data_IF_429307606347
#
_entry.id   IF_429307606347
#
_cell.length_a   1.000
_cell.length_b   1.000
_cell.length_c   1.000
_cell.angle_alpha   90.00
_cell.angle_beta   90.00
_cell.angle_gamma   90.00
#
_symmetry.space_group_name_H-M   'P 1'
#
loop_
_entity.id
_entity.type
_entity.pdbx_description
1 polymer ?
#
# COMPACT_ATOMS: atom_id res chain seq x y z
N UNK A 1 -13.79 -13.21 -1.40
CA UNK A 1 -13.86 -12.01 -2.67
C UNK A 1 -13.23 -12.60 -3.80
N UNK A 2 -13.83 -13.70 -4.22
CA UNK A 2 -13.83 -14.21 -5.79
C UNK A 2 -13.32 -13.34 -6.81
N UNK A 3 -12.17 -13.32 -7.27
CA UNK A 3 -11.77 -12.18 -8.00
C UNK A 3 -13.10 -12.61 -9.57
N UNK A 4 -14.09 -11.62 -9.66
CA UNK A 4 -15.11 -11.60 -10.64
C UNK A 4 -14.72 -11.17 -12.38
N UNK A 5 -13.13 -12.08 -12.83
CA UNK A 5 -12.80 -12.05 -13.76
C UNK A 5 -12.08 -13.16 -14.58
N UNK A 6 -13.04 -14.58 -13.51
CA UNK A 6 -12.40 -15.93 -14.22
C UNK A 6 -13.79 -16.25 -14.29
N UNK A 7 -14.69 -15.76 -14.97
CA UNK A 7 -16.12 -16.25 -15.31
C UNK A 7 -16.48 -17.02 -16.83
N UNK A 8 -15.06 -16.90 -17.51
CA UNK A 8 -15.17 -16.49 -18.76
C UNK A 8 -13.87 -17.07 -19.62
N UNK A 9 -13.18 -17.96 -18.74
CA UNK A 9 -12.15 -18.83 -19.33
C UNK A 9 -12.45 -20.43 -19.98
N UNK A 10 -12.44 -20.77 -20.97
CA UNK A 10 -13.08 -22.27 -21.68
C UNK A 10 -11.41 -22.69 -20.80
N UNK A 11 -12.28 -24.46 -20.48
CA UNK A 11 -11.27 -25.37 -20.31
C UNK A 11 -9.91 -25.43 -21.54
N UNK A 12 -8.81 -25.66 -20.77
CA UNK A 12 -7.85 -25.62 -21.66
C UNK A 12 -7.99 -27.38 -22.39
N UNK A 13 -7.92 -28.09 -23.53
CA UNK A 13 -7.76 -29.46 -23.28
C UNK A 13 -6.14 -30.36 -23.05
N UNK A 14 -6.17 -31.03 -22.53
CA UNK A 14 -5.26 -31.65 -22.44
C UNK A 14 -4.04 -31.85 -23.62
N UNK A 15 -2.48 -31.48 -22.95
CA UNK A 15 -1.55 -31.30 -24.14
C UNK A 15 -1.46 -30.14 -25.31
N UNK A 16 -2.12 -28.86 -24.65
CA UNK A 16 -2.28 -27.99 -25.19
C UNK A 16 -2.28 -26.69 -24.33
N UNK A 17 -1.43 -25.44 -25.03
CA UNK A 17 -1.42 -24.24 -23.82
C UNK A 17 -2.28 -23.16 -24.76
N UNK A 18 -2.50 -22.23 -23.78
CA UNK A 18 -3.12 -21.21 -24.16
C UNK A 18 -2.18 -19.81 -24.86
N UNK A 19 -2.03 -19.37 -25.92
CA UNK A 19 -1.27 -17.88 -26.16
C UNK A 19 -2.02 -16.79 -25.91
N UNK A 20 -1.29 -15.80 -25.98
CA UNK A 20 -1.89 -14.52 -25.87
C UNK A 20 -2.75 -13.45 -26.33
N UNK A 21 -3.57 -14.15 -27.57
CA UNK A 21 -4.38 -13.84 -28.33
C UNK A 21 -5.66 -14.81 -27.87
N UNK A 22 -5.23 -15.92 -27.01
CA UNK A 22 -6.50 -16.83 -26.38
C UNK A 22 -6.42 -17.95 -26.91
N UNK A 23 -5.47 -18.56 -28.06
CA UNK A 23 -5.85 -19.42 -28.94
C UNK A 23 -4.73 -20.73 -28.11
N UNK A 24 -5.58 -21.67 -28.70
CA UNK A 24 -5.18 -23.26 -27.98
C UNK A 24 -4.12 -23.72 -29.20
N UNK A 25 -2.52 -23.70 -28.86
CA UNK A 25 -1.04 -24.03 -29.48
C UNK A 25 -0.97 -25.53 -28.76
N UNK A 26 -1.19 -26.22 -29.46
CA UNK A 26 -0.24 -27.36 -29.03
C UNK A 26 0.89 -27.78 -28.30
N UNK A 27 1.28 -28.52 -27.50
CA UNK A 27 2.42 -28.04 -26.21
C UNK A 27 3.81 -28.27 -27.29
N UNK A 28 3.63 -29.24 -28.16
CA UNK A 28 4.74 -29.81 -29.32
C UNK A 28 4.82 -28.63 -29.88
N UNK A 29 4.00 -27.45 -30.66
CA UNK A 29 4.36 -26.42 -31.33
C UNK A 29 5.13 -24.98 -30.68
N UNK A 30 4.98 -25.15 -29.22
CA UNK A 30 5.75 -24.17 -28.65
C UNK A 30 7.10 -24.39 -28.29
N UNK A 31 7.56 -23.12 -28.72
CA UNK A 31 9.24 -23.01 -28.80
C UNK A 31 9.61 -23.74 -27.42
N UNK A 32 10.66 -24.59 -27.00
CA UNK A 32 11.71 -24.38 -25.74
C UNK A 32 11.85 -23.21 -24.98
N UNK A 33 12.46 -22.05 -25.55
CA UNK A 33 12.51 -21.18 -24.83
C UNK A 33 11.02 -20.22 -24.42
N UNK A 34 10.11 -20.13 -25.12
CA UNK A 34 8.78 -19.73 -24.99
C UNK A 34 8.34 -20.50 -23.45
N UNK A 35 8.67 -21.99 -23.58
CA UNK A 35 8.08 -22.62 -22.33
C UNK A 35 9.26 -22.44 -20.95
N UNK A 36 9.98 -22.30 -21.13
CA UNK A 36 11.43 -21.34 -20.20
C UNK A 36 10.93 -20.29 -19.36
N UNK A 37 10.48 -19.57 -20.27
CA UNK A 37 9.87 -17.93 -19.90
C UNK A 37 8.51 -18.23 -19.19
N UNK A 38 7.84 -18.77 -19.67
CA UNK A 38 6.32 -19.21 -19.13
C UNK A 38 6.75 -19.83 -17.64
N UNK A 39 7.69 -20.80 -17.56
CA UNK A 39 7.79 -21.52 -16.32
C UNK A 39 8.90 -20.60 -15.34
N UNK A 40 9.56 -19.88 -15.70
CA UNK A 40 10.18 -18.49 -15.16
C UNK A 40 9.26 -17.63 -14.37
N UNK A 41 8.17 -17.26 -15.27
CA UNK A 41 7.04 -16.04 -15.13
C UNK A 41 5.86 -16.84 -14.30
N UNK A 42 5.47 -17.92 -14.26
CA UNK A 42 4.96 -19.05 -13.54
C UNK A 42 5.30 -18.88 -11.91
N UNK A 43 6.33 -19.12 -11.45
CA UNK A 43 7.50 -19.24 -10.65
C UNK A 43 6.97 -17.73 -10.00
N UNK A 44 7.69 -16.96 -10.40
CA UNK A 44 7.92 -15.48 -10.03
C UNK A 44 6.18 -15.17 -9.30
N UNK A 45 5.36 -15.47 -10.16
CA UNK A 45 4.21 -15.10 -9.80
C UNK A 45 3.06 -15.85 -8.51
N UNK A 46 4.05 -17.40 -8.62
CA UNK A 46 3.57 -17.80 -7.63
C UNK A 46 3.94 -17.42 -6.39
N UNK A 47 5.23 -16.66 -6.27
CA UNK A 47 5.65 -16.75 -4.82
C UNK A 47 5.06 -14.76 -4.98
N UNK A 48 4.12 -14.25 -5.45
CA UNK A 48 4.53 -12.79 -5.48
C UNK A 48 2.70 -13.15 -4.88
N UNK A 49 1.61 -14.27 -5.77
CA UNK A 49 0.41 -14.38 -4.96
C UNK A 49 0.81 -14.54 -3.14
N UNK A 50 1.70 -15.22 -3.11
CA UNK A 50 1.82 -16.10 -2.27
C UNK A 50 2.16 -14.82 -0.78
N UNK A 51 2.67 -14.27 -1.36
CA UNK A 51 3.43 -12.72 -0.55
C UNK A 51 2.65 -11.97 -0.24
N UNK A 52 1.44 -11.56 -1.45
CA UNK A 52 0.52 -10.63 -1.49
C UNK A 52 -0.58 -11.17 -0.48
N UNK A 53 -1.37 -12.37 -0.38
CA UNK A 53 -1.87 -13.15 0.39
C UNK A 53 -1.33 -13.03 1.71
N UNK A 54 0.15 -13.11 2.14
CA UNK A 54 -0.02 -12.95 3.55
C UNK A 54 0.18 -11.60 3.89
N UNK A 55 0.46 -10.50 3.11
CA UNK A 55 0.38 -8.86 3.34
C UNK A 55 -0.81 -8.73 3.38
N UNK A 56 -1.94 -9.03 2.69
CA UNK A 56 -2.94 -8.76 3.01
C UNK A 56 -3.61 -9.24 4.32
N UNK A 57 -3.79 -10.72 4.59
CA UNK A 57 -4.02 -11.01 6.11
C UNK A 57 -3.19 -9.98 6.94
N UNK A 58 -2.11 -9.81 7.36
CA UNK A 58 -1.74 -9.34 7.83
C UNK A 58 -1.98 -7.71 7.75
N UNK A 59 -2.22 -6.84 6.97
CA UNK A 59 -3.30 -5.78 6.84
C UNK A 59 -4.59 -6.07 7.63
N UNK A 60 -5.32 -7.11 7.08
CA UNK A 60 -7.05 -7.00 7.73
C UNK A 60 -6.87 -7.39 9.33
N UNK A 61 -5.62 -8.24 10.16
CA UNK A 61 -5.36 -8.35 11.41
C UNK A 61 -4.77 -7.29 12.35
N UNK A 62 -3.77 -6.52 12.31
CA UNK A 62 -3.34 -5.20 12.30
C UNK A 62 -4.69 -4.16 12.33
N UNK A 63 -5.32 -4.26 11.02
CA UNK A 63 -6.48 -3.11 11.50
C UNK A 63 -7.26 -3.47 12.79
N UNK A 64 -7.96 -4.80 12.81
CA UNK A 64 -9.03 -5.12 13.69
C UNK A 64 -8.44 -5.31 15.14
N UNK A 65 -6.92 -5.47 15.25
CA UNK A 65 -6.30 -5.38 17.01
C UNK A 65 -6.39 -3.81 16.82
N UNK A 66 -5.98 -3.19 16.27
CA UNK A 66 -6.00 -1.49 16.40
C UNK A 66 -7.23 -0.87 16.53
N UNK A 67 -8.34 -0.85 15.70
CA UNK A 67 -9.45 -0.59 16.11
C UNK A 67 -10.12 -0.82 17.13
N UNK A 68 -10.06 -2.32 17.58
CA UNK A 68 -10.17 -2.71 18.70
C UNK A 68 -10.00 -2.23 19.69
N UNK A 69 -8.92 -2.34 19.74
CA UNK A 69 -8.28 -1.58 21.22
C UNK A 69 -8.52 -0.01 21.26
N UNK A 70 -9.10 0.68 19.78
CA UNK A 70 -9.36 2.13 19.84
C UNK A 70 -10.25 2.30 20.70
N UNK A 71 -11.50 1.12 20.22
CA UNK A 71 -13.06 1.22 20.67
C UNK A 71 -12.57 0.96 22.11
N UNK A 72 -11.74 -0.29 22.86
CA UNK A 72 -11.94 -0.28 24.18
C UNK A 72 -11.46 0.36 25.03
N UNK A 73 -10.38 1.65 24.44
CA UNK A 73 -10.20 2.76 25.16
C UNK A 73 -11.36 3.30 25.18
N UNK A 74 -11.72 4.16 24.04
CA UNK A 74 -12.69 5.06 24.09
C UNK A 74 -14.11 4.52 24.84
N UNK A 75 -14.59 3.43 25.02
CA UNK A 75 -15.75 3.22 26.18
C UNK A 75 -15.10 3.06 27.40
N UNK A 76 -14.03 3.09 28.03
CA UNK A 76 -13.32 2.89 29.23
C UNK A 76 -13.69 4.66 29.49
N UNK A 77 -13.58 5.12 28.43
CA UNK A 77 -13.69 6.89 29.05
C UNK A 77 -14.88 7.43 28.70
N UNK A 78 -16.38 6.57 28.27
CA UNK A 78 -17.32 7.32 27.73
C UNK A 78 -17.52 7.81 26.76
N UNK A 79 -16.65 7.60 25.64
CA UNK A 79 -16.34 8.55 24.87
C UNK A 79 -17.52 7.79 23.79
N UNK A 80 -17.83 8.30 22.81
CA UNK A 80 -18.54 8.22 21.53
C UNK A 80 -17.65 7.98 20.29
N UNK A 81 -18.07 6.86 19.61
CA UNK A 81 -17.13 6.32 18.63
C UNK A 81 -17.13 8.04 17.05
N UNK A 82 -16.63 9.00 17.49
CA UNK A 82 -16.60 9.53 16.28
C UNK A 82 -16.32 9.32 15.24
N UNK A 83 -17.04 10.62 14.17
CA UNK A 83 -16.30 9.96 12.54
C UNK A 83 -14.97 9.62 11.94
N UNK A 84 -15.00 9.32 10.62
CA UNK A 84 -13.54 8.99 9.83
C UNK A 84 -12.29 9.00 10.21
N UNK A 85 -11.72 6.77 10.78
CA UNK A 85 -11.26 6.72 11.25
C UNK A 85 -9.84 7.48 11.01
N UNK A 86 -9.26 8.22 12.08
CA UNK A 86 -7.64 8.98 12.24
C UNK A 86 -6.90 8.37 11.87
N UNK A 87 -6.03 9.03 12.15
CA UNK A 87 -4.53 8.70 12.43
C UNK A 87 -4.56 7.73 13.31
N UNK A 88 -4.00 6.57 13.85
CA UNK A 88 -3.47 5.96 15.00
C UNK A 88 -2.25 5.67 15.55
N UNK A 89 -1.34 5.97 17.06
CA UNK A 89 -0.48 5.33 16.68
C UNK A 89 -0.36 4.52 18.03
N UNK A 90 0.22 3.55 18.12
CA UNK A 90 0.49 2.77 19.28
C UNK A 90 1.98 2.34 19.36
N UNK A 91 2.67 2.66 20.86
CA UNK A 91 3.72 2.44 21.33
C UNK A 91 3.87 1.38 21.86
N UNK A 92 4.47 -0.09 21.88
CA UNK A 92 4.64 -0.90 22.82
C UNK A 92 5.12 -0.03 24.28
N UNK A 93 4.85 -0.79 25.09
CA UNK A 93 5.54 -0.55 26.87
C UNK A 93 6.93 -0.44 26.93
N UNK A 94 7.61 -1.18 26.58
CA UNK A 94 8.95 -0.90 26.32
C UNK A 94 9.09 0.38 25.62
N UNK A 95 8.57 0.80 24.91
CA UNK A 95 8.92 2.33 24.10
C UNK A 95 9.76 2.08 22.89
N UNK A 96 10.12 0.74 22.47
CA UNK A 96 11.05 0.09 21.40
C UNK A 96 10.40 -0.11 20.28
N UNK A 97 8.79 -0.57 20.58
CA UNK A 97 8.14 -0.44 18.90
C UNK A 97 6.86 0.78 18.70
N UNK A 98 6.78 0.42 17.54
CA UNK A 98 5.50 1.12 17.57
C UNK A 98 4.85 0.77 15.82
N UNK A 99 3.54 1.00 15.78
CA UNK A 99 2.44 0.84 14.66
C UNK A 99 1.85 2.04 14.80
N UNK A 100 2.21 2.71 13.34
CA UNK A 100 0.83 3.43 13.13
C UNK A 100 0.02 3.43 11.74
N UNK A 101 -0.87 3.89 12.15
CA UNK A 101 -2.10 3.98 11.14
C UNK A 101 -2.43 5.01 10.57
N UNK A 102 -2.02 5.77 9.15
CA UNK A 102 -2.07 6.67 8.90
C UNK A 102 -3.16 6.66 7.33
N UNK A 103 -4.63 7.93 7.38
CA UNK A 103 -5.23 7.78 5.98
C UNK A 103 -4.57 9.43 5.72
N UNK A 104 -4.21 9.09 4.27
CA UNK A 104 -4.17 10.13 3.17
C UNK A 104 -5.54 10.62 2.35
N UNK A 105 -5.81 11.62 2.18
CA UNK A 105 -6.90 11.61 1.30
C UNK A 105 -6.37 12.34 0.27
N UNK A 106 -6.71 11.44 -0.92
CA UNK A 106 -6.75 11.84 -2.38
C UNK A 106 -7.40 13.11 -2.63
N UNK A 107 -7.24 14.57 -3.48
CA UNK A 107 -7.77 15.12 -4.31
C UNK A 107 -7.55 15.34 -5.26
N UNK A 108 -9.37 15.32 -6.31
CA UNK A 108 -8.80 15.42 -7.21
C UNK A 108 -9.08 16.98 -7.57
N UNK A 109 -8.68 16.78 -9.15
CA UNK A 109 -8.63 18.52 -9.65
C UNK A 109 -9.76 18.56 -10.91
N UNK A 110 -10.84 19.33 -10.53
CA UNK A 110 -11.98 19.49 -11.54
C UNK A 110 -11.61 20.48 -12.53
N UNK A 111 -12.59 20.69 -13.49
CA UNK A 111 -12.51 21.72 -14.64
C UNK A 111 -12.26 22.82 -14.14
N UNK A 112 -13.07 22.99 -12.95
CA UNK A 112 -13.12 24.63 -12.26
C UNK A 112 -11.35 25.48 -12.28
N UNK A 113 -10.21 24.51 -11.94
CA UNK A 113 -9.24 25.25 -12.18
C UNK A 113 -8.85 26.00 -13.24
N UNK A 114 -9.44 25.75 -14.68
CA UNK A 114 -9.28 26.43 -15.73
C UNK A 114 -9.82 28.01 -15.06
N UNK A 115 -11.09 27.98 -15.46
CA UNK A 115 -11.63 29.58 -14.00
C UNK A 115 -10.75 30.14 -13.24
N UNK A 116 -10.53 29.15 -12.56
CA UNK A 116 -9.10 29.94 -11.17
C UNK A 116 -8.01 30.40 -11.65
N UNK A 117 -7.72 29.42 -12.65
CA UNK A 117 -6.41 29.90 -13.43
C UNK A 117 -6.84 31.24 -14.65
N UNK A 118 -7.64 31.67 -15.15
CA UNK A 118 -8.06 32.95 -15.52
C UNK A 118 -7.91 33.70 -14.87
N UNK A 119 -8.40 33.43 -13.51
CA UNK A 119 -9.14 34.74 -12.37
C UNK A 119 -7.87 35.38 -11.86
N UNK A 120 -6.43 34.50 -11.73
CA UNK A 120 -5.32 34.46 -10.76
C UNK A 120 -4.67 35.92 -12.02
N UNK A 121 -4.99 35.05 -13.52
CA UNK A 121 -4.17 35.21 -14.41
C UNK A 121 -4.66 37.42 -14.54
N UNK A 122 -5.82 37.93 -14.76
CA UNK A 122 -6.35 38.88 -14.44
C UNK A 122 -6.60 40.19 -13.13
N UNK A 123 -6.20 39.09 -11.98
CA UNK A 123 -5.58 39.96 -11.01
C UNK A 123 -3.98 40.12 -10.81
N UNK A 124 -3.39 39.19 -11.56
CA UNK A 124 -2.07 39.58 -11.30
C UNK A 124 -1.48 40.20 -12.54
N UNK A 125 -2.39 40.52 -13.78
CA UNK A 125 -1.70 41.38 -14.72
C UNK A 125 -1.81 43.13 -14.54
N UNK A 126 -2.88 42.84 -13.52
CA UNK A 126 -3.12 44.77 -13.02
C UNK A 126 -2.11 45.27 -12.03
N UNK A 127 -1.96 44.09 -11.23
CA UNK A 127 -0.72 44.09 -9.89
C UNK A 127 0.45 44.27 -10.50
N UNK A 128 0.86 43.71 -12.13
CA UNK A 128 2.20 43.95 -12.40
C UNK A 128 2.52 45.41 -12.85
N UNK A 129 1.69 46.07 -12.73
CA UNK A 129 1.99 47.85 -12.53
C UNK A 129 2.88 47.92 -10.92
N UNK A 130 2.41 47.28 -10.04
CA UNK A 130 3.31 47.24 -8.58
C UNK A 130 3.76 46.22 -7.86
N UNK A 131 3.88 45.21 -8.23
CA UNK A 131 3.57 43.30 -7.94
C UNK A 131 4.84 42.89 -8.41
N UNK A 132 6.31 43.04 -7.79
CA UNK A 132 7.34 41.97 -8.15
C UNK A 132 7.20 40.73 -9.06
N UNK A 133 7.94 41.09 -10.10
CA UNK A 133 7.53 39.86 -11.13
C UNK A 133 7.95 38.37 -10.10
N UNK A 134 8.48 38.17 -9.16
CA UNK A 134 8.15 37.11 -8.34
C UNK A 134 7.40 36.63 -7.78
N UNK A 135 6.42 37.33 -7.55
CA UNK A 135 5.11 36.92 -6.88
C UNK A 135 4.14 36.42 -8.31
N UNK A 136 3.93 36.83 -9.10
CA UNK A 136 3.59 36.24 -10.86
C UNK A 136 4.34 34.90 -10.99
N UNK A 137 5.65 34.81 -10.86
CA UNK A 137 6.24 33.77 -10.85
C UNK A 137 5.39 32.24 -10.18
N UNK A 138 5.67 32.87 -8.69
CA UNK A 138 5.60 31.83 -8.11
C UNK A 138 4.06 31.45 -7.86
N UNK A 139 3.25 32.49 -8.35
CA UNK A 139 1.56 32.29 -8.56
C UNK A 139 1.36 30.92 -9.51
N UNK A 140 2.10 31.64 -10.85
CA UNK A 140 2.06 30.34 -11.97
C UNK A 140 2.78 29.58 -11.73
N UNK A 141 3.77 28.98 -10.85
CA UNK A 141 4.41 28.13 -10.64
C UNK A 141 3.55 27.17 -9.70
N UNK A 142 2.35 27.50 -9.13
CA UNK A 142 1.31 26.58 -8.59
C UNK A 142 0.94 25.64 -9.45
N UNK A 143 0.02 26.54 -11.11
CA UNK A 143 -0.63 26.24 -11.56
C UNK A 143 -0.03 24.82 -12.60
N UNK A 144 1.18 25.04 -12.34
CA UNK A 144 2.52 23.96 -13.62
C UNK A 144 2.18 22.69 -13.20
N UNK A 145 1.41 22.41 -14.27
CA UNK A 145 1.40 20.46 -14.34
C UNK A 145 2.63 19.78 -13.80
N UNK A 146 2.78 18.90 -12.79
CA UNK A 146 3.54 18.09 -12.58
C UNK A 146 3.72 17.10 -13.16
N UNK A 147 4.72 15.94 -12.81
CA UNK A 147 5.17 15.08 -13.73
C UNK A 147 4.05 13.87 -14.36
N UNK A 148 2.99 14.33 -13.86
CA UNK A 148 1.78 13.44 -14.61
C UNK A 148 0.80 14.16 -15.27
N UNK A 149 1.24 15.37 -15.43
CA UNK A 149 -0.46 16.36 -15.86
C UNK A 149 -0.95 16.90 -15.21
N UNK A 150 -0.98 16.50 -13.56
CA UNK A 150 -2.10 17.07 -12.50
C UNK A 150 -0.90 18.02 -12.07
N UNK A 151 -2.42 19.42 -11.73
CA UNK A 151 -1.63 20.56 -11.05
C UNK A 151 -1.63 20.11 -9.54
N UNK A 152 -0.12 20.55 -8.67
CA UNK A 152 -0.19 20.26 -7.31
C UNK A 152 -0.92 20.79 -6.12
N UNK A 153 -1.52 20.10 -5.59
CA UNK A 153 -2.90 19.94 -4.65
C UNK A 153 -1.94 21.09 -3.64
N UNK A 154 -0.76 20.55 -3.34
CA UNK A 154 0.13 21.29 -2.09
C UNK A 154 0.19 23.01 -2.48
N UNK A 155 0.77 23.23 -3.51
CA UNK A 155 0.53 24.31 -4.10
C UNK A 155 -0.62 25.11 -4.63
N UNK A 156 -1.59 24.28 -4.83
CA UNK A 156 -2.75 25.22 -5.19
C UNK A 156 -3.68 25.64 -3.21
N UNK A 157 -3.68 24.72 -2.39
CA UNK A 157 -3.62 24.92 -0.98
C UNK A 157 -2.95 25.61 -0.14
N UNK A 158 -1.52 26.09 -0.34
CA UNK A 158 -1.07 26.84 -0.29
C UNK A 158 -1.22 28.39 -0.38
N UNK A 159 -1.84 28.41 -1.94
CA UNK A 159 -2.34 29.81 -2.58
C UNK A 159 -3.87 29.86 -1.84
N UNK A 160 -4.56 29.17 -1.43
CA UNK A 160 -6.35 29.45 -0.91
C UNK A 160 -5.83 29.99 0.70
N UNK A 161 -4.53 29.89 1.35
CA UNK A 161 -4.18 30.03 2.44
C UNK A 161 -3.99 31.75 2.26
N UNK A 162 -3.95 32.43 1.15
CA UNK A 162 -3.59 34.06 1.04
C UNK A 162 -4.91 34.67 1.13
N UNK A 163 -5.28 35.57 2.52
CA UNK A 163 -6.13 36.33 2.33
C UNK A 163 -5.79 37.92 1.80
N UNK A 164 -6.23 37.80 0.57
CA UNK A 164 -6.31 39.30 -0.17
C UNK A 164 -7.77 39.91 -0.50
N UNK A 165 -8.08 40.95 -0.34
CA UNK A 165 -9.12 42.06 -0.17
C UNK A 165 -9.33 42.62 -1.62
N UNK A 166 -10.21 41.24 -2.61
CA UNK A 166 -10.09 41.74 -4.02
C UNK A 166 -10.92 40.76 -4.42
N UNK A 167 -11.95 41.46 -5.14
CA UNK A 167 -13.02 41.11 -5.66
C UNK A 167 -13.20 39.54 -7.04
N UNK A 168 -11.92 39.57 -7.75
CA UNK A 168 -11.63 38.59 -8.41
C UNK A 168 -10.90 37.75 -7.25
N UNK A 169 -9.74 38.01 -6.89
CA UNK A 169 -9.77 37.14 -5.69
C UNK A 169 -9.91 36.09 -4.66
N UNK A 170 -11.60 36.86 -4.43
CA UNK A 170 -12.62 36.04 -3.66
C UNK A 170 -13.07 34.92 -4.74
N UNK A 171 -13.12 35.45 -6.13
CA UNK A 171 -13.92 34.37 -7.04
C UNK A 171 -13.04 33.62 -7.33
N UNK A 172 -11.48 33.56 -7.53
CA UNK A 172 -10.61 32.53 -7.23
C UNK A 172 -10.74 31.39 -6.70
N UNK A 173 -10.72 32.11 -5.39
CA UNK A 173 -10.76 31.18 -3.89
C UNK A 173 -11.88 30.37 -4.05
N UNK A 174 -13.03 30.96 -4.27
CA UNK A 174 -14.53 30.09 -4.83
C UNK A 174 -14.02 29.31 -5.59
N UNK A 175 -13.65 29.33 -6.94
CA UNK A 175 -13.47 28.40 -8.10
C UNK A 175 -12.64 27.16 -7.69
N UNK A 176 -11.24 27.90 -7.18
CA UNK A 176 -10.18 26.84 -6.23
C UNK A 176 -10.96 25.86 -5.42
N UNK A 177 -11.88 26.10 -4.65
CA UNK A 177 -12.87 25.84 -3.69
C UNK A 177 -13.39 24.56 -4.40
N UNK A 178 -14.24 24.67 -5.60
CA UNK A 178 -14.99 23.88 -6.29
C UNK A 178 -14.11 22.94 -6.98
N UNK A 179 -13.14 23.33 -7.36
CA UNK A 179 -11.77 22.68 -8.31
C UNK A 179 -11.63 21.36 -7.19
N UNK A 180 -11.42 21.41 -6.11
CA UNK A 180 -10.66 20.39 -5.31
C UNK A 180 -11.90 19.78 -4.66
N UNK A 181 -11.83 18.32 -5.30
CA UNK A 181 -13.13 17.40 -4.98
C UNK A 181 -12.29 16.06 -3.94
N UNK A 182 -12.92 15.64 -2.83
CA UNK A 182 -12.62 14.08 -2.24
C UNK A 182 -12.42 13.23 -3.16
N UNK A 183 -11.55 12.72 -3.46
CA UNK A 183 -11.90 12.11 -4.92
C UNK A 183 -11.38 9.76 -3.94
N UNK A 184 -10.21 9.59 -3.03
CA UNK A 184 -9.98 9.24 -2.03
C UNK A 184 -9.59 9.12 -0.93
N UNK A 185 -9.46 7.70 -0.31
CA UNK A 185 -9.07 7.86 0.62
C UNK A 185 -7.36 6.38 1.27
N UNK A 186 -6.68 6.63 1.25
CA UNK A 186 -5.70 5.63 1.43
C UNK A 186 -4.85 5.41 2.72
N UNK A 187 -5.06 4.10 3.23
CA UNK A 187 -4.72 3.57 4.54
C UNK A 187 -3.72 2.91 4.34
N UNK A 188 -2.52 3.71 5.18
CA UNK A 188 -0.91 3.15 5.16
C UNK A 188 -0.64 2.93 6.96
N UNK A 189 -0.29 1.17 6.49
CA UNK A 189 0.30 0.85 8.26
C UNK A 189 1.67 1.13 8.10
N UNK A 190 2.24 1.66 9.06
CA UNK A 190 3.81 1.62 9.34
C UNK A 190 4.17 1.05 10.40
N UNK A 191 5.51 0.17 10.23
CA UNK A 191 6.15 -0.09 11.82
C UNK A 191 7.37 0.21 11.53
N UNK A 192 7.64 0.47 12.99
CA UNK A 192 8.37 1.04 13.59
C UNK A 192 9.60 0.33 14.57
N UNK A 193 10.82 -0.07 14.76
CA UNK A 193 11.41 -0.36 16.02
C UNK A 193 12.49 0.63 15.82
N UNK A 194 13.24 0.29 17.22
CA UNK A 194 14.07 1.27 17.97
C UNK A 194 15.00 -0.05 19.00
N UNK A 195 16.11 0.06 19.30
CA UNK A 195 16.86 -0.82 19.96
C UNK A 195 16.50 -0.60 21.70
N UNK A 196 16.85 0.77 22.06
CA UNK A 196 16.53 1.42 23.10
C UNK A 196 15.40 2.61 23.41
N UNK A 197 14.67 2.71 24.46
CA UNK A 197 13.83 3.91 24.24
C UNK A 197 14.47 5.18 23.94
N UNK A 198 15.89 5.81 23.62
CA UNK A 198 16.43 6.75 23.65
C UNK A 198 17.19 6.96 22.13
N UNK A 199 16.79 5.31 21.37
CA UNK A 199 17.29 5.35 19.89
C UNK A 199 16.07 6.37 19.28
N UNK A 200 16.30 7.06 17.91
CA UNK A 200 15.64 7.15 16.73
C UNK A 200 14.73 6.06 16.48
N UNK A 201 13.68 6.03 15.81
CA UNK A 201 12.60 5.08 14.93
C UNK A 201 13.81 4.57 13.93
N UNK A 202 13.43 3.45 13.48
CA UNK A 202 13.93 2.77 12.39
C UNK A 202 12.24 2.18 11.69
N UNK A 203 12.57 2.66 10.33
CA UNK A 203 10.78 1.87 9.91
C UNK A 203 11.42 0.63 9.28
N UNK A 204 10.54 -0.53 9.76
CA UNK A 204 10.23 -1.75 8.89
C UNK A 204 9.78 -1.51 7.90
N UNK A 205 10.47 -1.74 6.43
CA UNK A 205 9.64 -1.86 5.24
C UNK A 205 8.73 -2.48 4.86
N UNK A 206 8.20 -2.74 4.25
CA UNK A 206 7.12 -4.00 4.04
C UNK A 206 7.10 -3.76 1.68
N UNK A 207 8.28 -2.67 1.52
CA UNK A 207 8.08 -2.19 0.24
C UNK A 207 9.34 -2.85 -0.54
N UNK A 208 9.09 -3.81 -1.36
CA UNK A 208 9.95 -4.47 -2.36
C UNK A 208 11.39 -3.92 -2.07
N UNK A 209 11.67 -2.26 -2.70
CA UNK A 209 12.41 -1.85 -2.96
C UNK A 209 13.25 -1.37 -1.91
N UNK A 210 12.69 -1.60 -0.88
CA UNK A 210 13.61 -0.94 0.67
C UNK A 210 13.75 -1.84 1.78
N UNK A 211 12.63 -2.85 1.59
CA UNK A 211 12.74 -4.25 2.34
C UNK A 211 14.51 -4.70 2.75
N UNK A 212 14.34 -4.72 3.87
CA UNK A 212 16.17 -5.20 4.49
C UNK A 212 15.90 -6.69 4.71
N UNK A 213 16.41 -7.79 4.72
CA UNK A 213 16.28 -9.14 5.17
C UNK A 213 16.61 -9.01 7.11
N UNK A 214 15.63 -8.88 7.80
CA UNK A 214 15.52 -9.33 9.10
C UNK A 214 15.72 -10.57 9.44
N UNK A 215 17.16 -10.62 10.39
CA UNK A 215 17.30 -12.12 11.09
C UNK A 215 15.68 -11.98 12.11
N UNK A 216 14.84 -13.28 11.87
CA UNK A 216 14.04 -13.82 12.53
C UNK A 216 14.39 -13.78 14.11
N UNK A 217 14.07 -13.14 14.57
CA UNK A 217 14.12 -13.89 16.24
C UNK A 217 13.44 -14.81 16.25
N UNK A 218 13.61 -16.09 17.32
CA UNK A 218 12.90 -17.22 16.81
C UNK A 218 11.84 -17.93 17.85
N UNK A 219 11.33 -16.56 18.52
CA UNK A 219 10.32 -16.56 19.12
C UNK A 219 9.08 -15.42 18.90
N UNK A 220 9.22 -15.14 17.57
CA UNK A 220 7.87 -13.91 16.88
C UNK A 220 6.66 -14.51 16.90
N UNK A 221 5.62 -14.14 17.09
CA UNK A 221 3.96 -15.23 17.02
C UNK A 221 3.75 -14.89 15.30
N UNK A 222 3.45 -15.90 14.90
CA UNK A 222 3.43 -16.20 13.57
C UNK A 222 4.34 -16.68 13.12
N UNK A 223 4.99 -17.53 13.42
CA UNK A 223 6.22 -17.93 12.47
C UNK A 223 5.88 -19.71 12.06
N UNK A 224 5.09 -19.91 12.79
CA UNK A 224 5.14 -21.72 12.82
C UNK A 224 4.30 -21.97 10.84
N UNK A 225 4.09 -20.88 10.34
CA UNK A 225 3.24 -21.19 8.81
C UNK A 225 4.77 -20.96 8.07
N UNK A 226 6.42 -19.72 8.29
CA UNK A 226 6.78 -19.69 7.65
C UNK A 226 8.12 -20.57 7.78
N UNK A 227 8.23 -21.10 8.89
CA UNK A 227 9.13 -22.29 9.18
C UNK A 227 9.12 -23.62 8.34
N UNK A 228 7.75 -24.01 8.47
CA UNK A 228 7.54 -25.07 7.46
C UNK A 228 7.35 -24.65 6.19
N UNK A 229 7.88 -23.46 5.52
CA UNK A 229 7.75 -23.67 4.29
C UNK A 229 9.22 -23.66 3.65
N UNK A 230 9.60 -23.16 4.80
CA UNK A 230 11.18 -22.74 4.63
C UNK A 230 12.17 -23.94 4.50
N UNK A 231 11.70 -25.14 5.73
CA UNK A 231 12.09 -26.20 5.79
C UNK A 231 11.44 -27.26 4.62
N UNK A 232 10.31 -27.15 4.34
CA UNK A 232 9.75 -28.03 2.92
C UNK A 232 11.13 -27.27 1.88
N UNK A 233 11.10 -26.22 1.82
CA UNK A 233 11.86 -25.59 0.29
C UNK A 233 13.20 -26.19 0.67
N UNK A 234 13.89 -26.25 1.91
CA UNK A 234 15.27 -26.84 1.86
C UNK A 234 15.48 -28.50 1.92
N UNK A 235 14.13 -28.89 2.34
CA UNK A 235 13.94 -30.40 1.66
C UNK A 235 14.14 -30.95 0.27
N UNK A 236 13.23 -29.88 -0.22
CA UNK A 236 13.01 -30.23 -1.74
C UNK A 236 14.35 -30.13 -2.25
N UNK A 237 15.05 -29.27 -2.09
CA UNK A 237 16.72 -28.61 -2.37
C UNK A 237 17.78 -29.71 -1.88
N UNK A 238 17.21 -30.33 -0.84
CA UNK A 238 18.09 -31.78 -0.53
C UNK A 238 17.87 -32.70 -1.06
N UNK A 239 17.22 -33.28 -1.94
CA UNK A 239 16.47 -34.07 -2.80
C UNK A 239 15.27 -34.64 -1.74
N UNK A 240 14.78 -34.52 -1.45
CA UNK A 240 13.49 -35.45 -0.49
C UNK A 240 12.41 -34.82 -1.65
N UNK A 241 11.74 -36.67 -1.36
CA UNK A 241 10.32 -36.71 -2.36
C UNK A 241 9.18 -35.60 -1.43
N UNK A 242 8.75 -35.27 -1.96
CA UNK A 242 7.02 -34.60 -1.68
C UNK A 242 6.30 -35.78 -0.49
N UNK A 243 6.38 -37.03 -0.52
CA UNK A 243 5.85 -38.09 0.45
C UNK A 243 7.02 -38.12 1.67
N UNK A 244 8.05 -37.81 1.48
CA UNK A 244 9.44 -38.10 2.82
C UNK A 244 9.25 -37.46 3.19
N UNK A 245 8.70 -35.74 2.63
CA UNK A 245 8.58 -34.14 3.11
C UNK A 245 7.05 -34.03 3.72
N UNK A 246 5.85 -34.76 3.27
CA UNK A 246 4.60 -35.10 4.06
C UNK A 246 4.58 -35.82 5.33
N UNK A 247 5.23 -36.86 5.44
CA UNK A 247 5.73 -38.02 6.32
C UNK A 247 6.38 -37.36 7.47
N UNK A 248 7.49 -36.58 7.06
CA UNK A 248 7.99 -35.86 8.18
C UNK A 248 7.28 -34.18 8.90
N UNK A 249 6.65 -33.69 8.29
CA UNK A 249 5.84 -32.75 8.46
C UNK A 249 4.62 -33.78 9.69
N UNK A 250 4.04 -34.47 9.11
CA UNK A 250 3.32 -35.11 10.28
C UNK A 250 3.94 -35.93 11.34
N UNK A 251 4.75 -36.24 11.17
CA UNK A 251 6.14 -36.95 12.50
C UNK A 251 6.22 -35.28 13.07
N UNK A 252 6.29 -34.46 12.66
CA UNK A 252 6.50 -33.32 13.39
C UNK A 252 5.27 -32.46 14.29
N UNK A 253 4.43 -32.66 13.94
CA UNK A 253 3.06 -32.61 14.16
C UNK A 253 2.75 -33.60 15.81
N UNK A 254 2.64 -35.01 15.61
CA UNK A 254 2.84 -36.13 16.49
C UNK A 254 3.93 -36.11 17.93
N UNK A 255 5.13 -35.22 17.88
CA UNK A 255 6.29 -34.65 18.89
C UNK A 255 5.38 -33.99 19.43
N UNK A 256 5.15 -32.86 19.05
CA UNK A 256 4.40 -31.55 19.58
C UNK A 256 3.39 -31.55 20.28
N UNK A 257 2.36 -33.14 19.84
CA UNK A 257 0.80 -33.50 20.39
C UNK A 257 1.65 -34.13 21.89
N UNK A 258 2.70 -34.75 21.76
CA UNK A 258 3.15 -35.27 23.16
C UNK A 258 4.57 -34.70 24.13
N UNK A 259 4.66 -33.69 23.51
CA UNK A 259 5.80 -32.81 24.18
C UNK A 259 4.93 -31.47 24.90
N UNK A 260 3.32 -31.20 24.25
CA UNK A 260 2.72 -30.59 25.34
C UNK A 260 1.42 -30.89 26.29
N UNK A 261 2.07 -32.01 27.01
CA UNK A 261 1.41 -32.67 28.22
C UNK A 261 1.96 -31.93 29.04
N UNK A 262 1.28 -31.40 30.55
CA UNK A 262 1.64 -31.13 31.52
C UNK A 262 2.87 -31.58 32.21
#
# INVERSE_FOLDING_TARGET
MTDENDIWSAPVPAGYLRNHKGDLVHARNVSEADRDRDAVVGRIHGFGVALSAQMGRFREHTMSDMLELRERVIARYGGKLGGARGNITLTSFDGCRMVRLQQAEHIEIGPEIEAAQALVDECLEEWAGRSRLELRALVKAAFRPAVEGCVSVTKLLALRRVEIDDDRWRRFQAALADAMRPKSRSEYIRLYERRTPDDGWRQISLHLATVRTVELKPDAPGQLALRVRSAVAEAMRGGMTRKQIRAAVAGARDLELKGARP
#
